data_IF_439963583161
#
_entry.id   IF_439963583161
#
_cell.length_a   1.000
_cell.length_b   1.000
_cell.length_c   1.000
_cell.angle_alpha   90.00
_cell.angle_beta   90.00
_cell.angle_gamma   90.00
#
_symmetry.space_group_name_H-M   'P 1'
#
loop_
_entity.id
_entity.type
_entity.pdbx_description
1 polymer ?
#
# COMPACT_ATOMS: atom_id res chain seq x y z
N UNK A 1 -3.06 0.96 16.40
CA UNK A 1 -2.39 -0.51 17.31
C UNK A 1 -1.16 -0.45 18.16
N UNK A 2 -0.70 -1.00 19.14
CA UNK A 2 0.15 -0.96 20.17
C UNK A 2 1.33 -1.64 19.66
N UNK A 3 2.81 -1.21 20.00
CA UNK A 3 3.65 -1.61 19.17
C UNK A 3 4.36 -2.75 19.65
N UNK A 4 4.24 -3.34 21.25
CA UNK A 4 4.18 -4.79 21.12
C UNK A 4 3.12 -5.64 20.57
N UNK A 5 2.17 -5.28 20.02
CA UNK A 5 1.46 -5.89 19.31
C UNK A 5 1.80 -6.17 17.83
N UNK A 6 2.14 -4.95 16.92
CA UNK A 6 2.74 -4.90 15.49
C UNK A 6 4.10 -5.53 15.90
N UNK A 7 4.68 -5.71 16.52
CA UNK A 7 6.29 -6.90 16.56
C UNK A 7 5.05 -8.40 17.05
N UNK A 8 4.55 -8.32 17.31
CA UNK A 8 4.13 -9.71 17.32
C UNK A 8 3.08 -10.16 16.01
N UNK A 9 2.52 -9.41 15.68
CA UNK A 9 2.10 -9.76 14.29
C UNK A 9 2.93 -9.59 12.95
N UNK A 10 4.23 -8.83 13.00
CA UNK A 10 5.23 -9.55 12.06
C UNK A 10 6.12 -10.36 11.98
N UNK A 11 6.16 -10.45 13.18
CA UNK A 11 6.86 -12.24 13.38
C UNK A 11 5.67 -13.00 12.29
N UNK A 12 4.50 -12.92 12.71
CA UNK A 12 3.04 -13.78 12.70
C UNK A 12 3.26 -14.32 10.66
N UNK A 13 3.63 -13.13 10.34
CA UNK A 13 3.16 -12.66 9.04
C UNK A 13 4.68 -13.45 8.51
N UNK A 14 5.80 -13.00 8.80
CA UNK A 14 7.28 -13.79 8.51
C UNK A 14 7.01 -15.61 8.23
N UNK A 15 6.48 -15.66 10.22
CA UNK A 15 6.43 -17.29 9.96
C UNK A 15 5.19 -17.87 9.25
N UNK A 16 4.57 -17.38 8.09
CA UNK A 16 3.13 -17.16 7.20
C UNK A 16 2.12 -18.32 8.01
N UNK A 17 2.19 -17.86 9.20
CA UNK A 17 1.08 -18.38 10.25
C UNK A 17 -0.31 -17.72 10.37
N UNK A 18 -0.93 -17.31 9.26
CA UNK A 18 -2.35 -16.57 8.40
C UNK A 18 -3.38 -16.90 9.53
N UNK A 19 -3.79 -18.51 9.77
CA UNK A 19 -4.68 -18.59 10.93
C UNK A 19 -4.30 -17.96 12.52
N UNK A 20 -2.99 -17.29 12.71
CA UNK A 20 -3.27 -17.45 13.79
C UNK A 20 -3.22 -15.52 13.93
N UNK A 21 -2.61 -15.21 12.91
CA UNK A 21 -3.15 -13.61 12.27
C UNK A 21 -4.36 -13.61 12.72
N UNK A 22 -5.17 -13.96 11.76
CA UNK A 22 -6.86 -13.70 12.07
C UNK A 22 -7.14 -13.56 13.17
N UNK A 23 -6.89 -14.84 14.07
CA UNK A 23 -6.88 -14.68 15.62
C UNK A 23 -6.86 -13.43 16.16
N UNK A 24 -5.67 -13.48 16.17
CA UNK A 24 -4.66 -11.96 16.75
C UNK A 24 -5.75 -10.54 16.32
N UNK A 25 -6.23 -10.82 15.15
CA UNK A 25 -6.27 -9.62 14.64
C UNK A 25 -7.73 -9.21 15.22
N UNK A 26 -8.82 -10.27 14.92
CA UNK A 26 -9.96 -10.11 15.74
C UNK A 26 -10.43 -8.89 16.81
N UNK A 27 -9.50 -8.83 17.77
CA UNK A 27 -10.26 -7.68 18.72
C UNK A 27 -9.98 -6.27 17.85
N UNK A 28 -9.27 -6.11 17.21
CA UNK A 28 -8.73 -5.01 16.59
C UNK A 28 -9.64 -4.28 15.82
N UNK A 29 -9.84 -5.67 15.30
CA UNK A 29 -11.20 -5.18 13.92
C UNK A 29 -12.50 -4.86 14.61
N UNK A 30 -13.02 -5.07 15.40
CA UNK A 30 -13.61 -4.52 16.68
C UNK A 30 -13.72 -3.20 16.98
N UNK A 31 -12.37 -3.33 17.36
CA UNK A 31 -12.02 -1.48 17.76
C UNK A 31 -11.51 -1.07 16.19
N UNK A 32 -12.45 -0.87 15.00
CA UNK A 32 -11.87 -0.82 13.92
C UNK A 32 -10.87 0.40 13.81
N UNK A 33 -9.21 -0.68 14.05
CA UNK A 33 -8.25 -0.06 13.71
C UNK A 33 -7.90 -0.39 12.35
N UNK A 34 -7.67 0.88 11.73
CA UNK A 34 -7.24 0.58 10.13
C UNK A 34 -6.03 -0.22 10.08
N UNK A 35 -4.89 -0.46 10.32
CA UNK A 35 -3.71 -1.10 10.74
C UNK A 35 -4.27 -2.66 10.20
N UNK A 36 -5.47 -3.06 11.20
CA UNK A 36 -6.12 -4.16 11.39
C UNK A 36 -6.85 -4.77 9.92
N UNK A 37 -8.05 -3.60 9.59
CA UNK A 37 -8.54 -4.07 8.73
C UNK A 37 -7.59 -3.72 7.62
N UNK A 38 -6.77 -3.59 7.22
CA UNK A 38 -5.74 -3.46 6.20
C UNK A 38 -4.97 -4.47 6.07
N UNK A 39 -4.00 -5.64 7.26
CA UNK A 39 -3.77 -6.60 7.30
C UNK A 39 -4.98 -7.53 6.92
N UNK A 40 -5.93 -7.46 7.80
CA UNK A 40 -6.95 -8.67 7.78
C UNK A 40 -7.04 -8.53 5.48
N UNK A 41 -7.60 -7.46 5.09
CA UNK A 41 -8.22 -7.69 3.34
C UNK A 41 -6.66 -8.47 2.88
N UNK A 42 -5.84 -7.70 3.24
CA UNK A 42 -4.62 -8.66 2.42
C UNK A 42 -4.42 -9.78 2.76
N UNK A 43 -4.40 -10.21 3.84
CA UNK A 43 -4.28 -11.86 4.21
C UNK A 43 -4.58 -12.80 4.61
N UNK A 44 -6.37 -12.34 3.95
CA UNK A 44 -7.71 -12.81 4.34
C UNK A 44 -7.63 -14.01 2.96
N UNK A 45 -7.72 -15.35 3.26
CA UNK A 45 -7.59 -16.79 2.22
C UNK A 45 -8.84 -16.99 2.42
N UNK A 46 -9.73 -16.21 2.80
CA UNK A 46 -11.11 -17.00 2.97
C UNK A 46 -12.08 -16.68 1.65
N UNK A 47 -11.50 -16.14 0.83
CA UNK A 47 -12.54 -15.81 -0.33
C UNK A 47 -11.74 -16.09 -1.54
N UNK A 48 -12.46 -16.46 -2.53
CA UNK A 48 -11.94 -16.31 -4.24
C UNK A 48 -11.30 -15.22 -4.87
N UNK A 49 -10.56 -15.21 -5.69
CA UNK A 49 -9.55 -14.40 -6.07
C UNK A 49 -10.57 -13.43 -6.59
N UNK A 50 -11.29 -13.15 -7.83
CA UNK A 50 -12.32 -12.09 -8.07
C UNK A 50 -13.14 -11.14 -6.44
N UNK A 51 -13.59 -12.02 -5.55
CA UNK A 51 -14.36 -11.54 -4.80
C UNK A 51 -13.18 -10.87 -3.59
N UNK A 52 -12.16 -11.68 -3.77
CA UNK A 52 -11.05 -10.88 -2.89
C UNK A 52 -10.45 -10.09 -3.21
N UNK A 53 -10.50 -9.28 -4.61
CA UNK A 53 -9.80 -8.08 -5.27
C UNK A 53 -10.35 -7.00 -5.42
N UNK A 54 -11.93 -7.49 -5.62
CA UNK A 54 -13.29 -5.78 -5.20
C UNK A 54 -13.33 -5.28 -4.13
N UNK A 55 -13.15 -6.65 -3.18
CA UNK A 55 -13.14 -6.26 -1.51
C UNK A 55 -12.14 -5.41 -0.81
N UNK A 56 -11.12 -5.71 -1.31
CA UNK A 56 -9.80 -5.45 -1.62
C UNK A 56 -9.58 -4.12 -1.99
N UNK A 57 -10.03 -3.66 -3.08
CA UNK A 57 -10.00 -1.98 -3.71
C UNK A 57 -11.05 -1.44 -3.29
N UNK A 58 -12.28 -1.98 -2.79
CA UNK A 58 -13.62 -1.02 -1.77
C UNK A 58 -12.80 -1.13 -0.22
N UNK A 59 -11.73 -1.63 0.14
CA UNK A 59 -11.43 -1.40 1.48
C UNK A 59 -10.01 -0.61 1.46
N UNK A 60 -9.28 -0.61 0.46
CA UNK A 60 -8.61 0.52 0.11
C UNK A 60 -8.56 1.70 -0.21
N UNK A 61 -9.81 2.09 -0.43
CA UNK A 61 -10.36 3.50 -0.95
C UNK A 61 -11.33 3.83 0.57
N UNK A 62 -11.57 3.43 1.57
CA UNK A 62 -12.20 3.16 2.85
C UNK A 62 -10.91 3.56 3.77
N UNK A 63 -10.30 3.05 3.58
CA UNK A 63 -8.68 3.47 4.16
C UNK A 63 -7.77 4.49 3.85
N UNK A 64 -7.89 4.70 2.25
CA UNK A 64 -7.51 5.77 1.88
C UNK A 64 -7.71 7.18 2.29
N UNK A 65 -9.15 7.12 1.96
CA UNK A 65 -9.93 8.34 2.67
C UNK A 65 -9.91 8.81 4.11
N UNK A 66 -9.15 7.32 5.32
CA UNK A 66 -8.55 7.65 6.40
C UNK A 66 -7.20 7.80 6.51
N UNK A 67 -6.72 8.46 5.40
CA UNK A 67 -5.30 8.49 5.34
C UNK A 67 -4.53 7.83 5.75
N UNK A 68 -5.15 6.37 5.66
CA UNK A 68 -3.92 5.03 6.03
C UNK A 68 -2.96 4.84 5.25
N UNK A 69 -1.54 5.17 5.58
CA UNK A 69 -0.49 5.50 4.81
C UNK A 69 -0.35 4.15 4.01
N UNK A 70 0.21 2.81 4.50
CA UNK A 70 -0.13 1.68 3.81
C UNK A 70 -1.16 1.52 2.31
N UNK A 71 -2.25 1.76 2.73
CA UNK A 71 -3.57 1.76 1.94
C UNK A 71 -3.22 2.99 0.59
N UNK A 72 -2.66 3.76 0.81
CA UNK A 72 -2.65 4.89 0.14
C UNK A 72 -1.49 4.40 -1.21
N UNK A 73 -0.32 3.61 -0.66
CA UNK A 73 1.03 3.47 -1.37
C UNK A 73 0.03 2.23 -1.95
N UNK A 74 -0.69 0.87 -1.49
CA UNK A 74 -1.15 -0.40 -2.51
C UNK A 74 -1.91 0.20 -3.25
N UNK A 75 -3.26 1.13 -3.12
CA UNK A 75 -4.28 1.76 -4.28
C UNK A 75 -3.14 2.73 -4.86
N UNK A 76 -2.21 3.58 -4.78
CA UNK A 76 -1.48 4.24 -5.84
C UNK A 76 -1.46 2.88 -7.32
N UNK A 77 -0.42 2.10 -7.00
CA UNK A 77 0.09 1.12 -7.36
C UNK A 77 -1.13 0.54 -8.38
N UNK A 78 -2.58 0.05 -7.54
CA UNK A 78 -3.47 0.00 -8.46
C UNK A 78 -3.40 0.63 -9.69
N UNK A 79 -3.67 2.11 -9.66
CA UNK A 79 -3.64 2.50 -10.69
C UNK A 79 -2.86 2.92 -11.55
N UNK A 80 -1.95 2.37 -11.16
CA UNK A 80 -0.55 2.50 -11.91
C UNK A 80 -0.60 0.92 -13.22
N UNK A 81 -0.84 0.45 -12.33
CA UNK A 81 -1.18 -1.31 -13.42
C UNK A 81 -2.35 -0.99 -14.16
N UNK A 82 -3.61 -0.56 -13.16
CA UNK A 82 -5.50 -1.08 -13.96
C UNK A 82 -5.74 -2.23 -12.93
N UNK A 83 -5.30 -2.73 -11.83
CA UNK A 83 -5.84 -3.38 -11.12
C UNK A 83 -7.32 -3.33 -10.67
N UNK A 84 -8.18 -3.63 -11.18
CA UNK A 84 -9.61 -3.08 -10.36
C UNK A 84 -9.67 -2.25 -10.39
N UNK A 85 -9.17 -0.59 -11.09
CA UNK A 85 -9.74 -0.18 -11.28
C UNK A 85 -8.88 0.89 -12.57
N UNK A 86 -9.56 1.86 -12.71
CA UNK A 86 -8.74 2.41 -14.49
C UNK A 86 -7.89 3.24 -14.06
N UNK A 87 -6.46 2.83 -15.30
CA UNK A 87 -5.13 2.83 -15.12
C UNK A 87 -5.11 5.02 -15.13
N UNK A 88 -4.72 5.11 -13.73
CA UNK A 88 -4.59 6.80 -14.06
C UNK A 88 -3.12 7.07 -13.14
N UNK A 89 -2.27 7.66 -13.81
CA UNK A 89 -0.48 7.85 -13.52
C UNK A 89 -0.64 9.37 -12.65
N UNK A 90 -1.46 10.22 -12.96
CA UNK A 90 -2.00 11.34 -11.73
C UNK A 90 -2.26 11.01 -10.60
N UNK A 91 -3.20 10.08 -10.82
CA UNK A 91 -3.93 9.57 -9.34
C UNK A 91 -2.82 8.82 -8.38
N UNK A 92 -1.82 7.93 -9.08
CA UNK A 92 -1.08 7.05 -8.46
C UNK A 92 0.46 7.91 -8.45
N UNK A 93 0.92 9.00 -8.86
CA UNK A 93 1.25 9.76 -8.13
C UNK A 93 1.04 10.81 -7.07
N UNK A 94 -0.36 10.79 -7.00
CA UNK A 94 -0.71 11.79 -5.52
C UNK A 94 -1.05 10.61 -4.59
N UNK A 95 -1.54 9.98 -4.81
CA UNK A 95 -1.85 8.76 -3.35
C UNK A 95 -0.07 8.36 -3.09
N UNK A 96 0.71 7.75 -4.09
CA UNK A 96 2.09 7.79 -3.57
C UNK A 96 2.66 9.00 -2.48
N UNK A 97 2.76 10.03 -3.72
CA UNK A 97 3.48 11.30 -2.65
C UNK A 97 2.44 11.48 -1.34
N UNK A 98 1.44 11.10 -1.18
CA UNK A 98 0.58 11.28 0.35
C UNK A 98 0.98 10.68 1.16
N UNK A 99 1.17 9.38 1.38
CA UNK A 99 1.52 8.11 1.83
C UNK A 99 2.87 8.85 2.01
N UNK A 100 3.73 8.86 1.15
CA UNK A 100 5.40 9.53 1.57
C UNK A 100 5.33 10.36 2.76
N UNK A 101 4.82 11.37 2.43
CA UNK A 101 4.47 12.83 3.08
C UNK A 101 3.63 12.23 4.95
N UNK A 102 3.03 11.23 4.67
CA UNK A 102 2.32 11.11 6.19
C UNK A 102 3.09 9.64 6.98
N UNK A 103 4.59 9.57 6.32
CA UNK A 103 5.55 9.22 6.95
C UNK A 103 5.81 7.27 6.38
N UNK A 104 4.91 7.11 5.40
CA UNK A 104 5.08 5.56 5.00
C UNK A 104 7.05 5.56 4.31
N UNK A 105 7.73 5.08 5.00
CA UNK A 105 9.32 4.88 4.15
C UNK A 105 9.11 3.63 2.90
N UNK A 106 8.28 3.41 2.78
CA UNK A 106 8.24 2.59 1.43
C UNK A 106 7.77 3.02 0.64
N UNK A 107 6.68 4.02 0.73
CA UNK A 107 5.99 5.02 -0.19
C UNK A 107 6.92 6.35 -0.52
N UNK A 108 8.09 6.72 0.36
CA UNK A 108 9.16 7.11 0.06
C UNK A 108 10.10 6.79 -0.97
N UNK A 109 10.48 5.72 -0.53
CA UNK A 109 11.27 5.18 -1.45
C UNK A 109 10.80 5.02 -2.80
N UNK A 110 9.64 4.50 -3.40
CA UNK A 110 8.80 4.21 -4.33
C UNK A 110 8.51 5.67 -4.98
N UNK A 111 8.46 6.70 -4.56
CA UNK A 111 8.36 7.86 -5.04
C UNK A 111 9.37 8.27 -5.37
N UNK A 112 10.73 8.18 -4.32
CA UNK A 112 12.25 8.64 -5.45
C UNK A 112 12.48 7.71 -6.14
N UNK A 113 12.05 6.59 -6.72
CA UNK A 113 11.90 5.87 -8.31
C UNK A 113 11.29 6.38 -8.77
N UNK A 114 9.88 7.03 -8.71
CA UNK A 114 9.57 7.00 -9.56
C UNK A 114 9.05 8.65 -10.17
N UNK A 115 10.04 9.57 -8.72
CA UNK A 115 10.71 10.86 -9.55
C UNK A 115 11.85 10.77 -10.23
N UNK A 116 12.58 9.61 -9.71
CA UNK A 116 13.64 9.58 -10.79
C UNK A 116 13.69 9.15 -12.13
N UNK A 117 12.54 7.82 -12.14
CA UNK A 117 12.06 7.65 -13.46
C UNK A 117 11.74 8.80 -14.64
N UNK A 118 10.75 9.56 -13.62
CA UNK A 118 9.94 11.25 -14.67
C UNK A 118 11.23 12.59 -14.82
N UNK A 119 11.83 11.74 -14.45
CA UNK A 119 12.76 13.13 -14.01
C UNK A 119 13.76 12.61 -15.53
N UNK A 120 14.32 11.76 -15.34
CA UNK A 120 14.97 10.75 -16.57
C UNK A 120 16.18 11.16 -17.02
N UNK A 121 17.11 10.30 -17.74
CA UNK A 121 17.79 10.94 -18.39
C UNK A 121 17.66 11.36 -19.41
N UNK A 122 16.42 11.68 -19.83
CA UNK A 122 15.79 12.34 -21.13
C UNK A 122 16.09 14.68 -21.07
N UNK A 123 16.26 14.60 -19.65
CA UNK A 123 16.96 16.22 -19.85
C UNK A 123 18.27 16.60 -19.50
N UNK A 124 19.34 15.34 -19.07
CA UNK A 124 21.07 15.51 -18.51
C UNK A 124 21.75 14.71 -19.69
N UNK A 125 21.63 13.95 -20.31
CA UNK A 125 22.06 13.10 -21.62
C UNK A 125 21.82 14.11 -22.94
N UNK A 126 21.04 14.98 -22.92
CA UNK A 126 21.65 16.16 -24.39
C UNK A 126 21.94 17.25 -24.12
N UNK A 127 22.32 17.65 -22.55
CA UNK A 127 23.15 18.82 -22.07
C UNK A 127 24.08 18.92 -22.07
N UNK A 128 25.13 17.63 -22.37
CA UNK A 128 26.41 17.89 -22.35
C UNK A 128 26.81 16.59 -23.64
N UNK A 129 26.80 17.30 -24.65
CA UNK A 129 28.03 16.81 -26.08
C UNK A 129 29.45 16.63 -25.16
N UNK A 130 29.87 15.76 -25.37
CA UNK A 130 31.37 15.11 -25.10
C UNK A 130 32.29 15.82 -25.92
N UNK A 131 32.81 16.93 -25.23
CA UNK A 131 33.49 17.95 -25.32
C UNK A 131 35.29 17.26 -26.16
#
# INVERSE_FOLDING_TARGET
MKLATYRRLSKLLKAGKLKNLERELAPFLVENDPDARFLNVHFSTTLSGEETDARLVSELHKLSAELHPPSLRELAWRYRHGDDVPKDYAKFKDLLATAAILGNETAKRDLAVVLEIDLDYSGLAMRFPEH
#
